data_IF_128800217850
#
_entry.id   IF_128800217850
#
_cell.length_a   1.000
_cell.length_b   1.000
_cell.length_c   1.000
_cell.angle_alpha   90.00
_cell.angle_beta   90.00
_cell.angle_gamma   90.00
#
_symmetry.space_group_name_H-M   'P 1'
#
loop_
_entity.id
_entity.type
_entity.pdbx_description
1 polymer ?
#
# COMPACT_ATOMS: atom_id res chain seq x y z
N UNK A 1 -8.17 5.73 14.65
CA UNK A 1 -8.01 6.59 14.47
C UNK A 1 -8.82 7.72 14.18
N UNK A 2 -10.14 8.57 14.27
CA UNK A 2 -11.02 9.39 14.13
C UNK A 2 -10.20 11.26 14.15
N UNK A 3 -10.12 11.63 13.57
CA UNK A 3 -9.83 13.28 13.20
C UNK A 3 -10.94 13.86 12.80
N UNK A 4 -11.53 14.84 13.85
CA UNK A 4 -12.99 15.09 13.71
C UNK A 4 -12.47 16.99 13.75
N UNK A 5 -12.90 17.97 12.38
CA UNK A 5 -12.59 19.01 12.47
C UNK A 5 -13.87 20.02 12.04
N UNK A 6 -14.64 21.13 12.05
CA UNK A 6 -15.09 22.29 11.71
C UNK A 6 -14.39 23.38 11.81
N UNK A 7 -14.85 24.90 11.12
CA UNK A 7 -14.07 25.90 10.71
C UNK A 7 -14.79 26.56 11.74
N UNK A 8 -14.08 27.75 12.31
CA UNK A 8 -14.56 29.25 12.69
C UNK A 8 -15.21 30.18 12.13
N UNK A 9 -16.54 30.17 11.31
CA UNK A 9 -16.62 31.38 10.53
C UNK A 9 -16.05 32.75 11.32
N UNK A 10 -16.25 33.02 12.77
CA UNK A 10 -16.37 34.29 13.37
C UNK A 10 -15.04 34.36 14.20
N UNK A 11 -14.07 34.98 13.67
CA UNK A 11 -12.68 34.82 14.75
C UNK A 11 -12.92 35.12 16.17
N UNK A 12 -13.65 35.80 16.53
CA UNK A 12 -14.15 36.64 18.09
C UNK A 12 -15.12 35.44 18.82
N UNK A 13 -15.57 34.14 18.20
CA UNK A 13 -16.08 33.00 18.68
C UNK A 13 -14.98 32.21 19.88
N UNK A 14 -15.84 32.06 20.69
CA UNK A 14 -14.83 31.30 22.26
C UNK A 14 -14.35 30.25 21.79
N UNK A 15 -14.86 28.92 20.57
CA UNK A 15 -14.60 28.08 20.14
C UNK A 15 -15.97 26.97 19.58
N UNK A 16 -16.05 26.09 19.13
CA UNK A 16 -16.59 24.53 18.74
C UNK A 16 -17.03 23.96 20.04
N UNK A 17 -18.36 23.17 19.48
CA UNK A 17 -18.73 22.16 21.19
C UNK A 17 -17.97 21.06 21.06
N UNK A 18 -16.89 20.58 21.25
CA UNK A 18 -16.17 19.53 20.84
C UNK A 18 -17.19 18.31 20.91
N UNK A 19 -18.08 18.03 21.94
CA UNK A 19 -18.87 16.96 22.56
C UNK A 19 -19.93 16.81 21.59
N UNK A 20 -20.67 17.93 20.46
CA UNK A 20 -21.44 17.49 19.60
C UNK A 20 -20.34 16.54 18.61
N UNK A 21 -19.36 17.18 17.93
CA UNK A 21 -18.46 16.06 17.21
C UNK A 21 -18.42 14.92 17.54
N UNK A 22 -18.02 14.57 19.09
CA UNK A 22 -17.90 13.20 19.55
C UNK A 22 -19.46 12.45 19.58
N UNK A 23 -20.29 12.80 20.03
CA UNK A 23 -21.46 12.29 19.81
C UNK A 23 -21.94 11.50 18.34
N UNK A 24 -21.75 12.25 17.58
CA UNK A 24 -21.96 12.23 16.60
C UNK A 24 -21.23 10.76 15.87
N UNK A 25 -19.82 11.09 16.44
CA UNK A 25 -19.42 10.08 15.62
C UNK A 25 -19.45 8.87 16.48
N UNK A 26 -19.77 8.83 17.37
CA UNK A 26 -20.13 7.75 18.34
C UNK A 26 -21.79 6.93 18.46
N UNK A 27 -22.89 7.95 17.87
CA UNK A 27 -23.44 7.41 17.09
C UNK A 27 -23.60 6.65 15.54
N UNK A 28 -22.78 7.18 15.38
CA UNK A 28 -22.26 6.56 14.03
C UNK A 28 -21.87 4.91 14.08
N UNK A 29 -20.67 5.36 14.95
CA UNK A 29 -20.10 4.04 15.55
C UNK A 29 -20.43 2.83 16.03
N UNK A 30 -21.69 3.11 16.56
CA UNK A 30 -22.24 1.90 17.24
C UNK A 30 -23.87 1.42 16.31
N UNK A 31 -24.34 2.07 15.22
CA UNK A 31 -25.43 1.89 14.76
C UNK A 31 -25.08 1.62 12.82
N UNK A 32 -24.40 1.83 12.58
CA UNK A 32 -23.69 1.44 11.09
C UNK A 32 -22.20 1.25 10.47
N UNK A 33 -22.19 0.57 9.55
CA UNK A 33 -20.81 0.76 8.90
C UNK A 33 -20.35 2.11 8.24
N UNK A 34 -19.32 2.00 8.20
CA UNK A 34 -18.68 3.38 7.13
C UNK A 34 -19.03 2.98 6.04
N UNK A 35 -20.16 3.78 4.93
CA UNK A 35 -20.53 3.99 3.85
C UNK A 35 -20.46 5.45 3.45
N UNK A 36 -20.62 5.81 2.17
CA UNK A 36 -20.14 7.13 1.39
C UNK A 36 -21.33 7.94 2.42
N UNK A 37 -22.83 7.23 2.16
CA UNK A 37 -23.90 7.77 2.70
C UNK A 37 -23.46 8.23 4.01
N UNK A 38 -23.16 7.59 5.13
CA UNK A 38 -23.05 7.83 6.18
C UNK A 38 -22.12 8.88 6.87
N UNK A 39 -21.05 8.35 5.76
CA UNK A 39 -19.64 9.86 5.60
C UNK A 39 -20.29 10.99 5.84
N UNK A 40 -21.41 11.30 4.63
CA UNK A 40 -22.06 12.47 3.91
C UNK A 40 -23.27 13.15 4.98
N UNK A 41 -23.98 11.75 5.75
CA UNK A 41 -24.42 12.76 6.89
C UNK A 41 -23.92 13.01 8.31
N UNK A 42 -22.69 12.09 8.75
CA UNK A 42 -21.73 12.68 9.66
C UNK A 42 -21.35 14.25 9.35
N UNK A 43 -20.75 14.69 8.71
CA UNK A 43 -20.35 16.00 7.55
C UNK A 43 -21.71 17.04 7.79
N UNK A 44 -22.78 16.61 7.08
CA UNK A 44 -23.66 17.61 6.99
C UNK A 44 -23.96 17.59 9.17
N UNK A 45 -24.30 16.49 9.70
CA UNK A 45 -24.30 16.91 11.21
C UNK A 45 -23.72 17.57 12.13
N UNK A 46 -22.37 17.78 11.59
CA UNK A 46 -21.23 18.27 12.36
C UNK A 46 -21.42 19.96 11.94
N UNK A 47 -21.87 19.61 10.53
CA UNK A 47 -22.27 21.73 10.11
C UNK A 47 -23.57 22.22 10.71
N UNK A 48 -24.65 20.98 10.85
CA UNK A 48 -25.89 21.49 11.43
C UNK A 48 -25.55 21.58 12.95
N UNK A 49 -25.06 21.14 13.54
CA UNK A 49 -25.11 21.28 15.15
C UNK A 49 -24.12 22.51 15.47
N UNK A 50 -23.13 22.68 14.32
CA UNK A 50 -22.96 24.10 14.49
C UNK A 50 -22.78 25.32 13.92
N UNK A 51 -24.54 25.47 13.38
CA UNK A 51 -24.67 26.34 11.90
C UNK A 51 -24.39 28.18 12.25
N UNK A 52 -24.50 28.21 13.01
CA UNK A 52 -24.03 29.59 13.62
C UNK A 52 -22.50 29.74 13.22
N UNK A 53 -21.95 28.68 13.94
CA UNK A 53 -20.29 29.27 13.74
C UNK A 53 -19.28 28.32 12.80
N UNK A 54 -20.04 27.16 11.94
CA UNK A 54 -19.16 26.37 11.31
C UNK A 54 -19.76 26.76 9.56
N UNK A 55 -19.37 26.11 8.70
CA UNK A 55 -19.81 26.23 7.39
C UNK A 55 -18.99 25.26 6.33
N UNK A 56 -17.42 24.98 7.20
CA UNK A 56 -17.03 23.66 6.45
C UNK A 56 -16.38 22.51 7.66
N UNK A 57 -16.70 21.13 7.49
CA UNK A 57 -16.37 20.16 8.00
C UNK A 57 -15.52 19.39 7.24
N UNK A 58 -14.45 18.87 8.10
CA UNK A 58 -13.80 17.83 7.77
C UNK A 58 -13.19 16.53 8.72
N UNK A 59 -13.51 15.46 8.25
CA UNK A 59 -13.22 14.36 8.98
C UNK A 59 -12.47 13.23 8.43
N UNK A 60 -11.54 12.43 9.09
CA UNK A 60 -10.40 11.47 8.64
C UNK A 60 -10.42 9.71 9.19
N UNK A 61 -11.05 9.19 8.98
CA UNK A 61 -11.17 7.71 9.41
C UNK A 61 -9.32 6.97 8.97
N UNK A 62 -8.63 6.76 9.89
CA UNK A 62 -7.59 5.77 9.67
C UNK A 62 -7.67 4.33 10.36
N UNK A 63 -7.25 3.64 9.87
CA UNK A 63 -7.90 2.31 9.97
C UNK A 63 -7.01 0.68 8.92
N UNK A 64 -6.51 0.05 9.96
CA UNK A 64 -5.88 -1.29 9.25
C UNK A 64 -7.07 -1.83 8.48
N UNK A 65 -6.98 -2.04 7.40
CA UNK A 65 -7.99 -2.84 6.60
C UNK A 65 -7.18 -4.32 6.03
N UNK A 66 -8.37 -5.26 6.93
CA UNK A 66 -7.56 -7.14 6.96
C UNK A 66 -8.17 -7.48 5.77
N UNK A 67 -7.21 -7.97 5.37
CA UNK A 67 -7.32 -9.54 3.58
C UNK A 67 -7.12 -10.30 3.80
N UNK A 68 -7.34 -11.42 3.40
CA UNK A 68 -6.95 -12.68 3.13
C UNK A 68 -6.48 -12.72 1.77
N UNK A 69 -5.08 -13.22 1.62
CA UNK A 69 -4.30 -12.99 0.82
C UNK A 69 -3.51 -14.30 0.27
N UNK A 70 -4.13 -14.99 -1.28
CA UNK A 70 -3.16 -16.09 -1.19
C UNK A 70 -1.99 -15.89 -1.71
N UNK A 71 -1.04 -16.90 -0.95
CA UNK A 71 0.31 -17.04 -2.32
C UNK A 71 0.47 -17.43 -3.15
N UNK A 72 1.64 -17.34 -3.72
CA UNK A 72 2.01 -17.14 -5.57
C UNK A 72 1.25 -18.92 -6.02
N UNK A 73 2.19 -19.90 -5.45
CA UNK A 73 1.76 -20.64 -6.18
C UNK A 73 0.91 -21.76 -4.93
N UNK A 74 1.27 -21.94 -4.09
CA UNK A 74 0.68 -23.31 -2.61
C UNK A 74 -0.56 -22.68 -2.80
N UNK A 75 -1.10 -21.66 -2.87
CA UNK A 75 -2.09 -21.15 -2.53
C UNK A 75 -2.77 -20.88 -0.67
N UNK A 76 -1.76 -20.98 -0.06
CA UNK A 76 -1.81 -20.90 1.44
C UNK A 76 -2.44 -19.36 1.44
N UNK A 77 -3.03 -19.48 2.53
CA UNK A 77 -3.83 -18.09 2.82
C UNK A 77 -3.31 -17.34 3.84
N UNK A 78 -2.78 -16.08 3.93
CA UNK A 78 -2.64 -15.36 5.04
C UNK A 78 -3.49 -13.99 5.66
N UNK A 79 -3.16 -13.48 6.65
CA UNK A 79 -4.19 -12.37 6.62
C UNK A 79 -2.96 -11.10 6.60
N UNK A 80 -3.43 -10.12 5.62
CA UNK A 80 -2.48 -8.39 5.40
C UNK A 80 -3.04 -7.75 5.85
N UNK A 81 -2.90 -6.94 6.57
CA UNK A 81 -3.18 -5.21 7.00
C UNK A 81 -2.41 -4.43 5.75
N UNK A 82 -3.64 -3.49 5.02
CA UNK A 82 -3.60 -2.25 4.22
C UNK A 82 -3.88 -0.93 5.32
N UNK A 83 -2.83 -0.28 5.15
CA UNK A 83 -3.61 1.02 6.49
C UNK A 83 -4.17 2.09 5.12
N UNK A 84 -4.96 2.41 5.28
CA UNK A 84 -6.74 2.86 4.66
C UNK A 84 -6.38 4.27 5.46
N UNK A 85 -6.98 5.35 4.50
CA UNK A 85 -7.53 6.67 5.23
C UNK A 85 -8.56 6.90 4.30
N UNK A 86 -9.79 7.25 5.16
CA UNK A 86 -10.79 7.74 4.56
C UNK A 86 -10.86 9.44 4.45
N UNK A 87 -10.88 10.17 4.11
CA UNK A 87 -10.98 11.78 4.21
C UNK A 87 -12.37 12.30 3.59
N UNK A 88 -13.06 12.73 4.36
CA UNK A 88 -14.40 13.60 4.36
C UNK A 88 -14.29 15.09 4.17
N UNK A 89 -14.21 16.08 3.19
CA UNK A 89 -14.89 17.35 3.33
C UNK A 89 -15.63 18.14 2.44
N UNK A 90 -16.38 18.86 3.62
CA UNK A 90 -17.93 18.99 2.80
C UNK A 90 -17.23 20.74 3.21
N UNK A 91 -17.21 21.30 2.16
CA UNK A 91 -16.72 23.32 2.39
C UNK A 91 -18.21 23.74 1.45
N UNK A 92 -18.97 24.29 1.68
CA UNK A 92 -19.95 25.45 1.57
C UNK A 92 -20.71 24.61 0.62
N UNK A 93 -21.12 23.27 1.01
CA UNK A 93 -22.24 22.55 0.25
C UNK A 93 -21.07 22.26 -0.76
N UNK A 94 -19.83 21.55 -1.19
CA UNK A 94 -19.36 20.91 -1.71
C UNK A 94 -18.68 19.84 -1.20
N UNK A 95 -19.00 18.98 -1.32
CA UNK A 95 -18.09 17.16 -1.07
C UNK A 95 -16.97 16.83 -2.13
N UNK A 96 -16.39 16.53 -0.91
CA UNK A 96 -14.58 16.29 -1.36
C UNK A 96 -14.43 14.79 -0.75
N UNK A 97 -14.05 13.52 -0.87
CA UNK A 97 -14.05 12.52 -0.38
C UNK A 97 -12.81 11.93 -0.96
N UNK A 98 -11.91 11.69 -0.68
CA UNK A 98 -10.55 10.64 -0.76
C UNK A 98 -10.24 9.31 -0.28
N UNK A 99 -10.04 8.65 -0.83
CA UNK A 99 -9.68 7.43 0.02
C UNK A 99 -8.00 7.03 -0.43
N UNK A 100 -7.16 6.59 0.68
CA UNK A 100 -5.33 6.87 0.50
C UNK A 100 -5.40 5.23 1.12
N UNK A 101 -4.75 4.35 0.48
CA UNK A 101 -4.62 3.24 0.69
C UNK A 101 -3.30 2.78 0.48
N UNK A 102 -2.71 2.35 1.37
CA UNK A 102 -0.73 2.02 1.65
C UNK A 102 -0.62 0.31 1.48
N UNK A 103 0.27 -0.05 0.35
CA UNK A 103 0.27 -1.30 0.20
C UNK A 103 1.77 -1.18 -0.30
N UNK A 104 2.53 -2.27 0.79
CA UNK A 104 3.36 -2.91 0.86
C UNK A 104 4.02 -3.96 -0.37
N UNK A 105 5.11 -3.43 -0.93
CA UNK A 105 5.62 -4.22 -2.28
C UNK A 105 7.55 -4.66 -2.37
N UNK A 106 7.71 -5.35 -3.26
CA UNK A 106 9.04 -5.19 -2.84
C UNK A 106 10.00 -5.27 -4.41
N UNK A 107 10.79 -4.82 -4.33
CA UNK A 107 11.47 -3.78 -5.83
C UNK A 107 12.95 -4.27 -5.86
N UNK A 108 13.27 -4.96 -6.83
CA UNK A 108 14.67 -4.79 -7.48
C UNK A 108 15.26 -3.24 -7.52
N UNK A 109 16.53 -2.93 -6.81
CA UNK A 109 17.11 -1.94 -7.51
C UNK A 109 17.84 -2.38 -8.75
N UNK A 110 17.59 -1.30 -10.21
CA UNK A 110 18.37 -1.70 -11.32
C UNK A 110 19.72 -2.04 -11.27
N UNK A 111 20.07 -0.90 -10.56
CA UNK A 111 21.62 -0.64 -10.36
C UNK A 111 22.41 -1.99 -9.61
N UNK A 112 22.03 -2.50 -8.30
CA UNK A 112 22.21 -3.06 -7.83
C UNK A 112 21.95 -4.58 -8.79
N UNK A 113 21.28 -4.69 -9.52
CA UNK A 113 21.20 -5.71 -10.02
C UNK A 113 22.08 -5.96 -11.79
N UNK A 114 22.63 -5.04 -11.96
CA UNK A 114 23.16 -4.70 -13.07
C UNK A 114 25.07 -4.79 -12.51
N UNK A 115 24.95 -4.28 -11.55
CA UNK A 115 26.54 -4.86 -10.61
C UNK A 115 26.55 -6.25 -10.06
N UNK A 116 25.61 -6.39 -10.06
CA UNK A 116 25.96 -8.40 -9.39
C UNK A 116 26.05 -9.31 -10.27
N UNK A 117 25.25 -9.00 -11.77
CA UNK A 117 25.31 -9.95 -13.14
C UNK A 117 26.92 -9.39 -13.49
N UNK A 118 27.55 -8.10 -13.06
CA UNK A 118 28.56 -7.94 -13.84
C UNK A 118 29.95 -8.86 -12.81
N UNK A 119 29.93 -8.86 -11.46
CA UNK A 119 30.51 -9.56 -10.58
C UNK A 119 30.43 -11.14 -11.62
N UNK A 120 29.42 -11.52 -11.02
CA UNK A 120 29.33 -12.94 -11.26
C UNK A 120 30.12 -13.61 -13.16
N UNK A 121 29.61 -12.78 -13.56
CA UNK A 121 30.71 -12.40 -15.16
C UNK A 121 32.48 -12.25 -15.00
N UNK A 122 32.73 -11.74 -13.60
CA UNK A 122 34.17 -11.54 -13.66
C UNK A 122 34.36 -12.95 -12.93
N UNK A 123 33.54 -12.80 -11.84
CA UNK A 123 33.98 -14.49 -10.95
C UNK A 123 33.53 -15.72 -12.29
N UNK A 124 33.21 -16.02 -13.26
CA UNK A 124 33.14 -16.94 -14.17
C UNK A 124 34.61 -16.73 -14.95
N UNK A 125 34.56 -15.68 -15.27
CA UNK A 125 35.86 -15.70 -16.08
C UNK A 125 37.18 -15.65 -15.09
N UNK A 126 37.31 -15.58 -13.99
CA UNK A 126 38.02 -16.01 -13.20
C UNK A 126 38.66 -17.92 -12.96
N UNK A 127 37.34 -18.07 -12.56
CA UNK A 127 37.20 -19.48 -12.63
C UNK A 127 37.30 -20.18 -13.81
N UNK A 128 36.96 -19.68 -14.99
CA UNK A 128 37.29 -20.75 -16.47
C UNK A 128 38.50 -20.22 -17.12
N UNK A 129 39.13 -19.57 -16.72
CA UNK A 129 39.97 -18.09 -17.96
C UNK A 129 41.28 -19.26 -18.21
N UNK A 130 41.91 -20.14 -17.73
CA UNK A 130 42.69 -21.26 -18.26
C UNK A 130 41.96 -22.42 -18.66
N UNK A 131 41.03 -22.78 -19.19
CA UNK A 131 40.28 -23.72 -19.66
C UNK A 131 39.83 -23.52 -20.92
N UNK A 132 40.44 -24.58 -21.65
CA UNK A 132 40.11 -24.52 -23.50
C UNK A 132 38.96 -24.87 -23.33
N UNK A 133 38.61 -25.77 -22.65
CA UNK A 133 36.66 -26.31 -22.62
C UNK A 133 36.59 -25.95 -21.68
N UNK A 134 35.48 -26.19 -21.51
CA UNK A 134 34.19 -25.71 -20.12
C UNK A 134 33.11 -27.18 -19.59
N UNK A 135 33.32 -27.79 -19.34
CA UNK A 135 32.20 -29.01 -18.68
C UNK A 135 31.11 -27.98 -18.65
N UNK A 136 29.78 -28.53 -19.09
CA UNK A 136 28.50 -27.87 -18.61
C UNK A 136 28.11 -28.23 -17.30
N UNK A 137 27.91 -29.49 -16.87
CA UNK A 137 28.17 -29.84 -15.37
C UNK A 137 28.82 -29.16 -14.44
N UNK A 138 30.09 -28.77 -14.38
CA UNK A 138 31.01 -28.17 -13.74
C UNK A 138 30.41 -26.97 -13.44
N UNK A 139 29.79 -25.84 -14.67
CA UNK A 139 29.33 -24.90 -14.69
C UNK A 139 27.58 -24.66 -14.21
N UNK A 140 27.19 -25.88 -14.36
CA UNK A 140 26.03 -26.04 -13.73
C UNK A 140 26.10 -25.74 -11.96
N UNK A 141 27.10 -26.76 -11.74
CA UNK A 141 27.44 -27.13 -9.86
C UNK A 141 28.03 -26.11 -9.11
N UNK A 142 29.16 -25.44 -9.96
CA UNK A 142 29.74 -23.66 -9.97
C UNK A 142 28.63 -22.83 -9.31
N UNK A 143 27.83 -22.92 -10.59
CA UNK A 143 26.35 -21.80 -10.41
C UNK A 143 25.81 -21.86 -8.81
N UNK A 144 25.70 -22.90 -8.54
CA UNK A 144 25.20 -23.40 -6.90
C UNK A 144 25.65 -22.99 -6.10
N UNK A 145 26.79 -22.85 -6.10
CA UNK A 145 28.10 -22.01 -5.01
C UNK A 145 28.01 -20.21 -4.68
N UNK A 146 28.19 -20.31 -3.45
CA UNK A 146 28.64 -18.54 -2.96
C UNK A 146 29.58 -18.16 -4.21
N UNK A 147 30.46 -19.11 -4.40
CA UNK A 147 31.39 -18.75 -5.39
C UNK A 147 31.10 -18.54 -6.71
N UNK A 148 30.33 -19.29 -7.02
CA UNK A 148 29.73 -18.91 -8.25
C UNK A 148 28.19 -17.82 -8.36
N UNK A 149 27.51 -17.53 -7.13
CA UNK A 149 26.87 -16.37 -7.00
C UNK A 149 27.17 -15.54 -6.36
N UNK A 150 28.42 -14.88 -6.86
CA UNK A 150 28.84 -13.42 -5.58
C UNK A 150 28.44 -12.89 -5.04
N UNK A 151 27.48 -12.06 -5.53
CA UNK A 151 27.11 -11.18 -5.27
C UNK A 151 25.37 -11.26 -5.88
N UNK A 152 24.26 -10.72 -5.01
CA UNK A 152 22.93 -10.68 -5.55
C UNK A 152 22.55 -9.33 -5.28
N UNK A 153 21.63 -8.86 -6.00
CA UNK A 153 20.94 -7.80 -5.75
C UNK A 153 19.97 -7.27 -5.23
N UNK A 154 20.28 -6.35 -4.26
CA UNK A 154 19.30 -5.84 -2.75
C UNK A 154 18.09 -5.59 -3.47
N UNK A 155 17.41 -6.42 -2.89
CA UNK A 155 15.56 -6.20 -2.81
C UNK A 155 15.69 -5.21 -1.15
N UNK A 156 14.24 -4.15 -1.83
CA UNK A 156 13.64 -2.94 -0.68
C UNK A 156 12.29 -3.61 -0.79
N UNK A 157 11.70 -3.09 0.71
CA UNK A 157 10.63 -3.15 0.68
C UNK A 157 10.33 -1.79 0.26
N UNK A 158 9.05 -1.20 0.23
CA UNK A 158 8.41 -0.02 -0.76
C UNK A 158 7.27 0.05 -0.27
N UNK A 159 6.72 0.99 -0.08
CA UNK A 159 5.10 0.99 0.13
C UNK A 159 4.22 2.27 -0.93
N UNK A 160 3.73 1.81 -1.94
CA UNK A 160 2.59 2.31 -2.62
C UNK A 160 1.80 3.16 -1.71
N UNK A 161 1.96 4.65 -1.65
CA UNK A 161 0.61 5.57 -0.97
C UNK A 161 -0.19 6.32 -2.48
N UNK A 162 -1.69 5.41 -2.32
CA UNK A 162 -2.01 6.05 -3.72
C UNK A 162 -3.36 6.47 -2.88
N UNK A 163 -3.44 7.62 -3.36
CA UNK A 163 -4.82 8.69 -3.03
C UNK A 163 -5.80 8.52 -4.06
N UNK A 164 -7.27 8.53 -4.15
CA UNK A 164 -8.34 8.11 -5.41
C UNK A 164 -9.44 9.16 -4.22
N UNK A 165 -9.78 10.47 -5.52
CA UNK A 165 -10.91 10.88 -5.21
C UNK A 165 -12.18 10.24 -5.93
N UNK A 166 -13.59 10.04 -5.00
CA UNK A 166 -14.12 9.40 -5.04
C UNK A 166 -15.44 10.43 -5.45
N UNK A 167 -15.86 9.73 -6.42
CA UNK A 167 -16.92 10.37 -7.07
C UNK A 167 -18.46 9.92 -6.37
N UNK A 168 -19.53 10.72 -6.60
CA UNK A 168 -21.11 10.72 -6.06
C UNK A 168 -21.90 9.38 -6.28
N UNK A 169 -21.49 8.69 -7.34
CA UNK A 169 -21.93 7.33 -7.76
C UNK A 169 -21.50 6.29 -6.56
N UNK A 170 -20.48 6.87 -5.74
CA UNK A 170 -19.84 5.53 -5.20
C UNK A 170 -20.82 5.35 -4.18
N UNK A 171 -21.13 3.78 -3.73
CA UNK A 171 -21.91 3.65 -2.62
C UNK A 171 -21.29 3.04 -1.58
N UNK A 172 -19.95 2.42 -2.09
CA UNK A 172 -19.12 1.77 -0.96
C UNK A 172 -17.53 1.75 -1.36
N UNK A 173 -16.94 1.92 -0.59
CA UNK A 173 -15.34 2.44 -0.39
C UNK A 173 -14.50 1.38 -0.85
N UNK A 174 -14.55 1.21 -2.09
CA UNK A 174 -13.60 0.15 -3.15
C UNK A 174 -12.11 -0.26 -2.78
N UNK A 175 -12.00 -0.10 -1.66
CA UNK A 175 -10.92 -0.71 -1.01
C UNK A 175 -9.84 -1.69 -1.46
N UNK A 176 -11.19 -2.89 -1.78
CA UNK A 176 -9.96 -4.17 -2.31
C UNK A 176 -9.98 -4.36 -3.63
N UNK A 177 -10.49 -3.60 -4.45
CA UNK A 177 -10.31 -3.26 -5.79
C UNK A 177 -9.31 -1.94 -6.02
N UNK A 178 -9.09 -1.28 -5.39
CA UNK A 178 -7.77 -0.57 -5.61
C UNK A 178 -6.68 -1.03 -5.41
N UNK A 179 -6.62 -2.04 -3.57
CA UNK A 179 -5.52 -2.91 -3.15
C UNK A 179 -5.31 -4.13 -4.41
N UNK A 180 -6.05 -4.62 -5.38
CA UNK A 180 -6.50 -5.74 -5.93
C UNK A 180 -5.40 -4.58 -7.27
N UNK A 181 -5.74 -3.72 -7.95
CA UNK A 181 -4.61 -3.09 -9.07
C UNK A 181 -4.02 -2.65 -8.85
N UNK A 182 -3.35 -2.27 -7.37
CA UNK A 182 -2.01 -1.71 -7.41
C UNK A 182 -1.22 -2.85 -7.27
N UNK A 183 -1.76 -4.29 -6.59
CA UNK A 183 -0.39 -5.48 -6.51
C UNK A 183 -0.14 -5.99 -7.79
N UNK A 184 -1.21 -5.92 -8.42
CA UNK A 184 -1.37 -6.28 -9.73
C UNK A 184 -0.23 -5.73 -10.65
N UNK A 185 -0.45 -4.33 -10.40
CA UNK A 185 0.57 -3.04 -11.49
C UNK A 185 1.88 -3.22 -10.99
N UNK A 186 2.20 -3.84 -9.58
CA UNK A 186 3.39 -3.60 -8.99
C UNK A 186 4.15 -4.96 -9.12
N UNK A 187 3.08 -6.19 -8.93
CA UNK A 187 3.61 -7.51 -9.24
C UNK A 187 4.38 -8.37 -8.29
N UNK A 188 4.78 -7.40 -7.39
CA UNK A 188 5.78 -8.60 -6.49
C UNK A 188 4.85 -8.07 -4.49
N UNK A 189 3.54 -8.18 -4.21
CA UNK A 189 3.26 -7.78 -3.56
C UNK A 189 3.77 -8.47 -2.08
N UNK A 190 3.85 -8.03 -1.14
CA UNK A 190 4.79 -8.60 -0.03
C UNK A 190 3.48 -9.80 0.47
N UNK A 191 3.89 -11.29 0.45
CA UNK A 191 3.65 -12.62 0.71
C UNK A 191 2.83 -12.45 2.44
N UNK A 192 1.82 -13.08 2.93
CA UNK A 192 1.40 -13.31 4.54
C UNK A 192 1.76 -14.44 4.88
N UNK A 193 1.59 -15.80 3.72
CA UNK A 193 1.53 -16.97 4.00
C UNK A 193 2.37 -17.59 2.72
N UNK A 194 3.69 -18.75 3.32
CA UNK A 194 4.36 -18.83 1.85
C UNK A 194 4.97 -20.06 2.45
N UNK A 195 5.00 -21.42 1.17
CA UNK A 195 5.77 -22.10 1.16
C UNK A 195 7.51 -21.89 1.06
N UNK A 196 7.94 -22.90 0.40
CA UNK A 196 9.26 -22.88 -0.09
C UNK A 196 9.15 -22.61 -1.72
N UNK A 197 7.94 -22.99 -2.66
CA UNK A 197 7.69 -22.59 -3.91
C UNK A 197 7.26 -21.42 -4.23
N UNK A 198 6.56 -20.98 -3.02
CA UNK A 198 6.49 -19.77 -3.14
C UNK A 198 7.49 -18.75 -3.48
N UNK A 199 8.28 -18.81 -1.90
CA UNK A 199 9.51 -18.29 -2.35
C UNK A 199 10.17 -18.11 -3.14
N UNK A 200 10.69 -19.52 -4.22
CA UNK A 200 11.26 -19.61 -5.08
C UNK A 200 10.85 -18.70 -6.46
N UNK A 201 9.11 -18.56 -6.18
CA UNK A 201 8.86 -17.93 -6.92
C UNK A 201 8.34 -16.29 -6.95
N UNK A 202 8.71 -16.06 -5.67
CA UNK A 202 8.47 -14.18 -5.37
C UNK A 202 10.15 -14.05 -5.88
N UNK A 203 11.39 -15.11 -5.61
CA UNK A 203 12.60 -14.49 -6.06
C UNK A 203 12.81 -14.44 -7.51
N UNK A 204 11.76 -14.98 -7.93
CA UNK A 204 12.06 -15.23 -9.22
C UNK A 204 11.57 -13.96 -10.22
N UNK A 205 9.81 -13.87 -9.62
CA UNK A 205 9.42 -12.71 -9.78
C UNK A 205 10.06 -11.19 -9.32
N UNK A 206 11.27 -10.92 -7.89
CA UNK A 206 11.67 -9.97 -7.72
C UNK A 206 12.88 -9.51 -8.52
N UNK A 207 13.50 -11.01 -9.42
CA UNK A 207 15.00 -10.61 -10.37
C UNK A 207 14.25 -10.25 -11.67
N UNK A 208 12.89 -10.33 -11.79
CA UNK A 208 12.46 -9.80 -13.26
C UNK A 208 11.47 -8.40 -13.01
N UNK A 209 11.11 -8.04 -11.76
CA UNK A 209 10.64 -7.01 -11.71
C UNK A 209 11.65 -6.10 -10.73
N UNK A 210 12.72 -5.34 -11.66
CA UNK A 210 13.21 -4.14 -11.85
C UNK A 210 12.91 -3.06 -11.73
N UNK A 211 13.35 -2.21 -10.52
CA UNK A 211 12.06 -0.96 -10.58
C UNK A 211 12.99 0.27 -9.52
N UNK A 212 12.97 1.25 -10.28
CA UNK A 212 13.15 2.51 -8.92
C UNK A 212 11.88 2.45 -8.37
N UNK A 213 12.27 2.83 -7.02
CA UNK A 213 10.69 3.50 -6.08
C UNK A 213 9.81 4.64 -6.86
N UNK A 214 10.71 5.50 -8.01
CA UNK A 214 10.40 6.89 -8.17
C UNK A 214 9.09 6.01 -9.77
N UNK A 215 9.51 4.67 -10.17
CA UNK A 215 8.91 4.33 -11.24
C UNK A 215 7.86 3.41 -11.31
N UNK A 216 7.20 3.62 -9.75
CA UNK A 216 6.08 2.51 -8.91
C UNK A 216 4.93 3.49 -8.66
#
# INVERSE_FOLDING_TARGET
LIDAFVNLKEPKAKGIHMSRLYLLIDELSTSDVLTYENLVTLLDGFISSHEELSDNAKVKFSFDYHLRRKSLISGKQGWKAYPVTITGLLNKGKLDIELSVDVPYSSTCPCSAALARQLIQQAFKERFIDKADVDLAEVHEWLGTTEGIVATPHSQRSVAEVKVKLNHTTTQFPITDIVDLIENSLKTPVQAAVKREDEQEFARLNGQNLMFCEDA
#
